data_IF_235273560638
#
_entry.id   IF_235273560638
#
_cell.length_a   1.000
_cell.length_b   1.000
_cell.length_c   1.000
_cell.angle_alpha   90.00
_cell.angle_beta   90.00
_cell.angle_gamma   90.00
#
_symmetry.space_group_name_H-M   'P 1'
#
loop_
_entity.id
_entity.type
_entity.pdbx_description
1 polymer ?
#
# COMPACT_ATOMS: atom_id res chain seq x y z
N UNK A 1 49.56 -5.89 -5.98
CA UNK A 1 49.05 -5.17 -6.91
C UNK A 1 47.53 -4.94 -6.39
N UNK A 2 47.69 -3.39 -6.08
CA UNK A 2 46.45 -3.06 -5.30
C UNK A 2 45.43 -2.44 -6.08
N UNK A 3 43.56 -2.41 -6.07
CA UNK A 3 42.88 -2.07 -6.84
C UNK A 3 42.94 -0.45 -6.95
N UNK A 4 43.49 0.36 -6.07
CA UNK A 4 44.21 1.52 -6.39
C UNK A 4 45.13 1.99 -7.95
N UNK A 5 46.09 0.78 -7.26
CA UNK A 5 47.06 0.98 -8.87
C UNK A 5 46.34 0.21 -10.40
N UNK A 6 45.55 -0.57 -10.35
CA UNK A 6 44.49 -1.19 -11.29
C UNK A 6 44.14 0.57 -11.95
N UNK A 7 43.33 0.99 -11.14
CA UNK A 7 42.23 2.21 -11.21
C UNK A 7 43.13 2.97 -12.32
N UNK A 8 44.18 3.36 -11.35
CA UNK A 8 45.42 4.52 -12.01
C UNK A 8 45.73 4.51 -13.04
N UNK A 9 46.33 2.71 -13.37
CA UNK A 9 46.69 2.23 -14.67
C UNK A 9 45.51 2.10 -15.89
N UNK A 10 44.34 2.18 -15.56
CA UNK A 10 43.47 2.05 -16.74
C UNK A 10 43.17 3.46 -16.92
N UNK A 11 42.66 4.38 -16.08
CA UNK A 11 42.86 5.63 -16.49
C UNK A 11 44.19 6.73 -16.92
N UNK A 12 45.41 6.15 -17.03
CA UNK A 12 46.50 6.24 -17.53
C UNK A 12 46.27 5.77 -18.68
N UNK A 13 46.14 4.35 -19.38
CA UNK A 13 45.59 3.48 -20.32
C UNK A 13 45.30 4.49 -21.27
N UNK A 14 43.75 4.83 -20.69
CA UNK A 14 42.50 5.64 -21.27
C UNK A 14 43.04 7.07 -21.61
N UNK A 15 43.73 7.75 -21.25
CA UNK A 15 44.21 9.26 -21.20
C UNK A 15 44.87 9.22 -22.36
N UNK A 16 46.15 7.73 -22.41
CA UNK A 16 47.01 7.62 -23.85
C UNK A 16 46.04 7.55 -25.10
N UNK A 17 44.64 6.77 -24.81
CA UNK A 17 44.17 6.53 -26.31
C UNK A 17 43.22 7.50 -26.19
N UNK A 18 42.81 8.54 -25.82
CA UNK A 18 42.23 9.75 -25.63
C UNK A 18 42.62 10.86 -24.98
N UNK A 19 44.08 11.66 -26.18
CA UNK A 19 44.57 12.88 -25.60
C UNK A 19 43.35 13.87 -25.58
N UNK A 20 43.50 14.58 -24.64
CA UNK A 20 42.50 15.92 -24.47
C UNK A 20 42.95 17.19 -26.04
N UNK A 21 42.27 17.26 -26.53
CA UNK A 21 42.06 18.17 -27.76
C UNK A 21 43.26 19.64 -27.26
N UNK A 22 44.44 20.07 -27.75
CA UNK A 22 45.05 21.16 -27.08
C UNK A 22 43.95 22.18 -27.45
N UNK A 23 43.79 23.02 -26.27
CA UNK A 23 43.35 24.50 -26.19
C UNK A 23 42.10 23.99 -24.93
N UNK A 24 41.62 22.33 -25.03
CA UNK A 24 40.54 22.48 -24.11
C UNK A 24 40.50 23.26 -22.89
N UNK A 25 41.62 23.11 -21.99
CA UNK A 25 42.04 24.12 -20.79
C UNK A 25 41.94 25.53 -20.79
N UNK A 26 41.91 26.31 -21.62
CA UNK A 26 42.17 27.69 -22.06
C UNK A 26 41.13 28.36 -22.56
N UNK A 27 40.18 26.97 -23.57
CA UNK A 27 39.11 27.48 -23.13
C UNK A 27 37.71 27.52 -22.10
N UNK A 28 37.85 26.39 -20.96
CA UNK A 28 37.53 26.50 -20.17
C UNK A 28 37.55 27.44 -19.44
N UNK A 29 38.90 27.95 -19.19
CA UNK A 29 39.23 28.65 -18.48
C UNK A 29 38.86 30.39 -18.97
N UNK A 30 38.87 30.46 -19.97
CA UNK A 30 38.23 31.78 -21.14
C UNK A 30 36.41 31.57 -20.52
N UNK A 31 35.88 30.70 -20.68
CA UNK A 31 34.19 30.68 -20.15
C UNK A 31 34.25 30.89 -18.64
N UNK A 32 34.49 30.19 -17.87
CA UNK A 32 35.01 30.74 -16.29
C UNK A 32 35.70 32.34 -16.14
N UNK A 33 36.37 32.77 -17.21
CA UNK A 33 36.50 34.12 -17.23
C UNK A 33 35.19 35.13 -17.81
N UNK A 34 34.29 34.76 -18.55
CA UNK A 34 33.63 35.60 -19.08
C UNK A 34 32.38 35.85 -18.74
N UNK A 35 32.44 35.63 -17.71
CA UNK A 35 30.74 36.35 -16.75
C UNK A 35 31.12 37.34 -15.62
N UNK A 36 31.67 38.25 -16.70
CA UNK A 36 31.66 39.46 -15.97
C UNK A 36 30.36 39.87 -15.60
N UNK A 37 29.75 40.36 -14.21
CA UNK A 37 28.74 40.77 -13.59
C UNK A 37 28.88 42.41 -14.28
N UNK A 38 28.27 42.71 -14.91
CA UNK A 38 27.45 43.69 -15.33
C UNK A 38 27.16 44.92 -13.72
N UNK A 39 27.62 45.28 -13.54
CA UNK A 39 27.07 45.99 -12.22
C UNK A 39 25.72 47.34 -13.14
N UNK A 40 24.60 46.96 -13.33
CA UNK A 40 23.86 47.37 -13.79
C UNK A 40 22.90 47.70 -12.34
N UNK A 41 22.41 49.13 -11.66
CA UNK A 41 22.22 49.40 -10.33
C UNK A 41 20.75 48.43 -9.80
N UNK A 42 20.83 47.43 -9.29
CA UNK A 42 19.95 46.36 -9.02
C UNK A 42 18.85 46.89 -7.84
N UNK A 43 19.29 48.21 -7.47
CA UNK A 43 18.34 48.95 -6.25
C UNK A 43 16.86 48.87 -6.14
N UNK A 44 16.67 48.75 -7.55
CA UNK A 44 14.90 48.98 -7.95
C UNK A 44 14.27 47.81 -7.85
N UNK A 45 14.61 46.81 -8.25
CA UNK A 45 14.86 45.01 -8.41
C UNK A 45 14.37 44.62 -6.93
N UNK A 46 15.16 44.67 -6.18
CA UNK A 46 15.02 44.24 -5.11
C UNK A 46 13.68 45.29 -3.88
N UNK A 47 13.55 46.14 -4.68
CA UNK A 47 12.29 46.89 -3.87
C UNK A 47 11.03 46.17 -4.58
N UNK A 48 11.03 45.62 -5.51
CA UNK A 48 9.81 45.22 -6.57
C UNK A 48 9.58 43.46 -6.01
N UNK A 49 10.70 42.77 -5.95
CA UNK A 49 10.76 41.57 -5.25
C UNK A 49 10.62 41.81 -3.96
N UNK A 50 10.96 41.95 -2.83
CA UNK A 50 10.35 42.24 -1.68
C UNK A 50 8.99 42.80 -1.12
N UNK A 51 8.59 43.54 -1.84
CA UNK A 51 7.29 43.59 -2.66
C UNK A 51 6.11 43.10 -2.68
N UNK A 52 6.93 42.06 -3.78
CA UNK A 52 6.18 40.92 -4.12
C UNK A 52 5.64 39.74 -3.24
N UNK A 53 7.01 39.42 -2.25
CA UNK A 53 7.13 38.25 -1.30
C UNK A 53 6.44 38.86 -0.31
N UNK A 54 6.16 40.38 -0.07
CA UNK A 54 5.53 40.94 1.04
C UNK A 54 3.91 40.10 0.86
N UNK A 55 3.51 40.75 -0.04
CA UNK A 55 1.86 40.49 -0.59
C UNK A 55 2.12 38.93 -1.00
N UNK A 56 2.99 38.07 -1.27
CA UNK A 56 2.37 36.71 -1.50
C UNK A 56 2.39 36.09 0.08
N UNK A 57 3.14 35.95 0.98
CA UNK A 57 3.29 36.03 2.29
C UNK A 57 1.81 36.59 2.81
N UNK A 58 1.32 37.41 2.93
CA UNK A 58 0.29 37.77 3.38
C UNK A 58 -0.62 37.05 2.86
N UNK A 59 -0.86 37.42 1.26
CA UNK A 59 -1.78 36.19 0.71
C UNK A 59 -2.35 34.66 1.37
N UNK A 60 -0.52 34.19 1.39
CA UNK A 60 -0.59 32.80 1.84
C UNK A 60 -1.16 32.88 3.40
N UNK A 61 -0.93 33.56 3.88
CA UNK A 61 -1.19 33.60 5.52
C UNK A 61 -3.05 33.76 5.52
N UNK A 62 -3.40 34.84 4.82
CA UNK A 62 -5.02 34.67 4.66
C UNK A 62 -5.73 33.57 4.07
N UNK A 63 -4.96 33.13 2.74
CA UNK A 63 -5.64 31.47 2.89
C UNK A 63 -5.36 30.85 3.57
N UNK A 64 -4.12 30.43 4.16
CA UNK A 64 -4.17 29.31 5.73
C UNK A 64 -4.84 29.85 6.80
N UNK A 65 -5.53 30.95 7.37
CA UNK A 65 -6.49 31.13 8.03
C UNK A 65 -8.20 30.95 7.44
N UNK A 66 -7.93 30.99 6.25
CA UNK A 66 -9.07 30.75 5.30
C UNK A 66 -9.76 29.21 5.71
N UNK A 67 -8.58 28.95 5.58
CA UNK A 67 -8.78 27.02 5.06
C UNK A 67 -8.73 26.80 6.74
N UNK A 68 -8.26 26.87 7.71
CA UNK A 68 -8.16 26.98 8.64
C UNK A 68 -9.81 27.30 9.59
N UNK A 69 -10.73 27.97 9.06
CA UNK A 69 -12.04 28.31 9.32
C UNK A 69 -13.06 27.40 8.55
N UNK A 70 -12.54 27.44 7.15
CA UNK A 70 -13.58 26.19 6.94
C UNK A 70 -13.70 24.58 7.41
N UNK A 71 -12.14 24.73 7.69
CA UNK A 71 -12.33 23.12 8.42
C UNK A 71 -12.68 22.90 9.73
N UNK A 72 -12.94 24.15 10.40
CA UNK A 72 -13.35 24.58 11.91
C UNK A 72 -15.23 24.20 11.78
N UNK A 73 -15.72 23.64 11.17
CA UNK A 73 -17.00 23.42 11.40
C UNK A 73 -17.27 22.21 12.53
N UNK A 74 -17.82 22.12 13.99
CA UNK A 74 -17.61 21.31 14.52
C UNK A 74 -18.34 19.88 13.85
N UNK A 75 -17.82 19.31 14.06
CA UNK A 75 -18.54 18.01 13.20
C UNK A 75 -18.84 17.36 14.99
N UNK A 76 -20.35 17.40 15.36
CA UNK A 76 -20.51 16.53 15.93
C UNK A 76 -20.11 15.33 16.52
N UNK A 77 -19.11 15.23 17.48
CA UNK A 77 -18.66 13.68 17.71
C UNK A 77 -19.20 13.22 17.96
N UNK A 78 -19.37 12.26 17.38
CA UNK A 78 -20.69 10.77 17.95
C UNK A 78 -19.24 10.37 19.18
N UNK A 79 -19.52 10.52 20.55
CA UNK A 79 -18.69 9.91 21.43
C UNK A 79 -18.59 8.38 20.96
N UNK A 80 -16.73 8.18 21.24
CA UNK A 80 -16.60 6.51 20.58
C UNK A 80 -17.87 6.09 21.80
N UNK A 81 -18.68 5.45 21.02
CA UNK A 81 -19.37 4.22 21.94
C UNK A 81 -18.39 2.97 22.51
N UNK A 82 -18.38 3.43 24.11
CA UNK A 82 -17.15 2.62 23.99
C UNK A 82 -17.60 1.07 24.17
N UNK A 83 -17.07 0.49 23.43
CA UNK A 83 -17.72 -1.31 23.60
C UNK A 83 -17.00 -1.79 24.63
N UNK A 84 -17.45 -2.99 25.79
CA UNK A 84 -16.88 -3.54 25.90
C UNK A 84 -15.94 -3.44 25.92
N UNK A 85 -14.84 -3.98 27.04
CA UNK A 85 -12.63 -4.35 26.70
C UNK A 85 -12.74 -5.54 26.47
N UNK A 86 -14.06 -6.31 26.82
CA UNK A 86 -14.40 -7.94 26.37
C UNK A 86 -15.62 -8.32 25.48
N UNK A 87 -15.57 -8.02 24.39
CA UNK A 87 -16.71 -8.70 23.46
C UNK A 87 -17.53 -9.96 24.25
N UNK A 88 -18.58 -10.05 24.41
CA UNK A 88 -19.31 -11.46 24.70
C UNK A 88 -19.36 -12.22 23.00
N UNK A 89 -18.31 -13.42 23.61
CA UNK A 89 -17.91 -14.54 22.57
C UNK A 89 -19.12 -15.33 21.74
N UNK A 90 -19.28 -14.70 20.76
CA UNK A 90 -20.93 -15.84 20.45
C UNK A 90 -20.20 -17.65 19.89
N UNK A 91 -21.36 -17.95 19.70
CA UNK A 91 -21.39 -19.22 19.08
C UNK A 91 -20.43 -19.86 17.59
N UNK A 92 -20.78 -20.59 16.77
CA UNK A 92 -20.21 -20.40 15.22
C UNK A 92 -20.74 -19.52 14.31
N UNK A 93 -19.58 -18.85 13.87
CA UNK A 93 -20.15 -17.75 12.72
C UNK A 93 -21.81 -18.06 12.17
N UNK A 94 -22.42 -17.59 12.08
CA UNK A 94 -23.86 -18.00 11.35
C UNK A 94 -23.39 -17.81 9.67
N UNK A 95 -23.64 -18.83 8.83
CA UNK A 95 -24.09 -19.24 8.11
C UNK A 95 -24.27 -17.99 6.98
N UNK A 96 -23.16 -17.16 5.85
CA UNK A 96 -23.59 -16.27 5.16
C UNK A 96 -23.42 -14.71 5.79
N UNK A 97 -22.70 -14.80 6.71
CA UNK A 97 -22.22 -13.59 7.34
C UNK A 97 -21.13 -13.12 7.51
N UNK A 98 -21.05 -11.94 6.18
CA UNK A 98 -19.53 -11.71 6.70
C UNK A 98 -18.60 -11.66 7.37
N UNK A 99 -17.29 -11.48 8.05
CA UNK A 99 -17.15 -11.16 9.16
C UNK A 99 -15.32 -11.13 8.95
N UNK A 100 -14.83 -10.80 9.38
CA UNK A 100 -13.02 -10.34 9.70
C UNK A 100 -12.90 -11.13 10.67
N UNK A 101 -11.65 -11.74 10.00
CA UNK A 101 -10.81 -12.66 11.25
C UNK A 101 -9.52 -11.85 11.56
N UNK A 102 -9.61 -12.54 13.03
CA UNK A 102 -8.22 -11.70 13.83
C UNK A 102 -7.95 -13.53 14.95
N UNK A 103 -6.33 -12.70 15.40
CA UNK A 103 -5.83 -13.39 16.66
C UNK A 103 -5.58 -12.76 17.87
N UNK A 104 -6.04 -13.34 18.93
CA UNK A 104 -6.28 -12.28 20.45
C UNK A 104 -4.32 -12.60 20.57
N UNK A 105 -3.87 -12.00 21.23
CA UNK A 105 -2.74 -11.72 22.22
C UNK A 105 -2.68 -12.64 23.39
N UNK A 106 -3.85 -11.79 24.32
CA UNK A 106 -3.79 -12.19 25.72
C UNK A 106 -4.93 -13.66 26.03
N UNK A 107 -5.33 -14.67 24.70
CA UNK A 107 -5.97 -15.75 24.91
C UNK A 107 -5.19 -16.72 23.74
N UNK A 108 -4.45 -17.11 23.87
CA UNK A 108 -3.94 -17.75 22.55
C UNK A 108 -4.75 -19.27 22.16
N UNK A 109 -6.10 -19.15 22.76
CA UNK A 109 -6.93 -20.15 22.51
C UNK A 109 -7.54 -19.91 21.00
N UNK A 110 -6.94 -19.24 19.75
CA UNK A 110 -7.56 -19.34 19.02
C UNK A 110 -7.57 -18.27 18.04
N UNK A 111 -8.51 -18.73 16.85
CA UNK A 111 -8.89 -17.27 15.62
C UNK A 111 -10.22 -17.13 16.34
N UNK A 112 -10.50 -15.72 16.25
CA UNK A 112 -11.79 -15.20 16.04
C UNK A 112 -12.29 -14.68 15.23
N UNK A 113 -13.36 -14.50 14.99
CA UNK A 113 -14.38 -13.81 13.69
C UNK A 113 -15.21 -12.99 14.61
N UNK A 114 -15.16 -11.33 13.94
CA UNK A 114 -15.96 -10.30 14.01
C UNK A 114 -16.63 -9.92 12.89
N UNK A 115 -18.00 -9.55 12.88
CA UNK A 115 -19.43 -9.08 11.63
C UNK A 115 -19.16 -7.86 11.88
N UNK A 116 -19.63 -7.32 10.99
CA UNK A 116 -19.65 -6.00 10.52
C UNK A 116 -20.68 -5.45 11.75
N UNK A 117 -21.30 -6.07 12.33
CA UNK A 117 -22.64 -5.41 12.85
C UNK A 117 -22.04 -5.11 14.34
N UNK A 118 -20.30 -5.88 14.82
CA UNK A 118 -19.91 -5.66 15.76
C UNK A 118 -19.83 -7.25 16.73
N UNK A 119 -20.68 -8.29 16.06
CA UNK A 119 -20.64 -9.63 16.83
C UNK A 119 -19.38 -10.43 17.02
N UNK A 120 -18.76 -10.94 17.90
CA UNK A 120 -17.56 -11.40 18.23
C UNK A 120 -18.03 -12.78 18.33
N UNK A 121 -17.35 -14.24 17.44
CA UNK A 121 -17.64 -15.22 17.14
C UNK A 121 -16.08 -16.12 17.39
N UNK A 122 -16.26 -17.12 18.17
CA UNK A 122 -15.05 -18.33 18.02
C UNK A 122 -15.59 -18.86 16.77
N UNK A 123 -13.94 -18.98 16.18
CA UNK A 123 -13.47 -20.14 15.12
C UNK A 123 -13.32 -21.02 15.38
N UNK A 124 -13.74 -22.35 14.74
CA UNK A 124 -13.20 -23.95 14.90
C UNK A 124 -11.41 -23.63 14.99
N UNK A 125 -11.22 -24.53 16.11
CA UNK A 125 -9.64 -24.54 16.06
C UNK A 125 -8.62 -24.84 14.89
N UNK A 126 -7.88 -23.77 14.06
CA UNK A 126 -6.99 -24.71 13.44
C UNK A 126 -5.51 -24.12 13.52
N UNK A 127 -4.62 -25.39 12.89
CA UNK A 127 -3.36 -25.14 13.46
C UNK A 127 -2.79 -24.06 13.09
N UNK A 128 -2.13 -23.82 14.43
CA UNK A 128 -1.09 -22.47 14.21
C UNK A 128 -0.54 -22.39 13.54
N UNK A 129 0.15 -21.61 12.29
CA UNK A 129 1.15 -21.75 11.54
C UNK A 129 1.52 -20.97 11.93
N UNK A 130 3.11 -20.49 11.70
CA UNK A 130 3.72 -19.24 11.22
C UNK A 130 4.12 -19.30 10.01
N UNK A 131 3.11 -18.06 9.45
CA UNK A 131 3.35 -18.60 7.62
C UNK A 131 2.92 -17.57 6.92
N UNK A 132 1.93 -17.41 5.91
CA UNK A 132 1.03 -16.98 5.21
C UNK A 132 0.24 -17.47 5.61
N UNK A 133 -0.87 -16.20 6.01
CA UNK A 133 -2.47 -16.31 6.59
C UNK A 133 -3.05 -15.14 6.05
N UNK A 134 -4.05 -15.50 5.39
CA UNK A 134 -4.90 -14.78 4.15
C UNK A 134 -6.65 -15.27 4.46
N UNK A 135 -7.69 -14.24 4.69
CA UNK A 135 -8.80 -14.78 4.63
C UNK A 135 -10.03 -14.20 2.98
N UNK A 136 -10.81 -15.10 2.67
CA UNK A 136 -11.18 -14.96 1.65
C UNK A 136 -12.15 -13.53 2.49
N UNK A 137 -12.53 -12.40 1.29
CA UNK A 137 -13.54 -11.40 1.72
C UNK A 137 -14.20 -11.22 2.55
N UNK A 138 -15.29 -12.73 2.26
CA UNK A 138 -16.15 -12.45 3.46
C UNK A 138 -16.18 -13.35 4.11
N UNK A 139 -14.84 -14.05 4.90
CA UNK A 139 -14.35 -14.80 6.21
C UNK A 139 -14.91 -15.43 6.03
N UNK A 140 -15.45 -16.42 5.08
CA UNK A 140 -15.58 -18.30 5.06
C UNK A 140 -14.52 -18.88 4.89
N UNK A 141 -13.55 -18.17 4.29
CA UNK A 141 -12.48 -19.29 3.94
C UNK A 141 -11.32 -18.30 4.52
N UNK A 142 -10.19 -19.39 5.13
CA UNK A 142 -9.21 -18.58 5.56
C UNK A 142 -7.33 -19.57 4.94
N UNK A 143 -6.38 -19.27 4.29
CA UNK A 143 -5.78 -20.15 3.59
C UNK A 143 -4.66 -20.29 5.14
N UNK A 144 -4.15 -20.89 5.02
CA UNK A 144 -2.63 -21.14 6.16
C UNK A 144 -2.21 -21.90 5.72
N UNK A 145 -1.14 -21.22 5.67
CA UNK A 145 0.00 -21.70 4.84
C UNK A 145 -0.01 -22.42 3.24
N UNK A 146 -0.24 -23.70 3.07
CA UNK A 146 -0.69 -24.16 1.90
C UNK A 146 -2.38 -24.94 1.82
N UNK A 147 -2.92 -24.74 2.31
CA UNK A 147 -4.23 -25.03 3.07
C UNK A 147 -5.54 -24.17 3.18
N UNK A 148 -6.89 -24.13 2.33
CA UNK A 148 -7.36 -23.28 2.35
C UNK A 148 -8.26 -24.18 3.61
N UNK A 149 -9.00 -23.11 4.79
CA UNK A 149 -9.54 -24.02 5.62
C UNK A 149 -11.26 -23.24 5.60
N UNK A 150 -12.56 -24.02 5.47
CA UNK A 150 -13.48 -23.03 5.77
C UNK A 150 -13.76 -22.84 7.26
N UNK A 151 -14.04 -21.62 7.49
CA UNK A 151 -14.29 -21.06 8.96
C UNK A 151 -15.25 -21.88 9.86
N UNK A 152 -16.20 -22.13 9.12
CA UNK A 152 -17.57 -22.44 9.70
C UNK A 152 -16.86 -24.63 10.48
N UNK A 153 -16.21 -24.64 9.54
CA UNK A 153 -16.05 -26.39 9.47
C UNK A 153 -14.28 -27.07 10.10
N UNK A 154 -14.33 -26.32 9.67
CA UNK A 154 -12.66 -26.27 9.59
C UNK A 154 -11.93 -27.35 8.81
N UNK A 155 -13.01 -27.54 7.66
CA UNK A 155 -12.51 -28.50 6.58
C UNK A 155 -11.32 -28.04 5.82
N UNK A 156 -10.42 -29.06 5.71
CA UNK A 156 -9.25 -28.30 4.82
C UNK A 156 -9.24 -28.54 3.18
N UNK A 157 -8.75 -27.38 2.78
CA UNK A 157 -8.64 -28.07 1.03
C UNK A 157 -7.16 -27.47 0.68
N UNK A 158 -6.62 -28.37 -0.02
CA UNK A 158 -5.66 -27.79 -0.67
C UNK A 158 -5.50 -26.81 -1.53
N UNK A 159 -4.58 -25.45 -1.38
CA UNK A 159 -4.08 -24.50 -2.19
C UNK A 159 -3.76 -25.44 -3.83
N UNK A 160 -4.25 -24.55 -4.72
CA UNK A 160 -3.81 -25.16 -5.95
C UNK A 160 -2.42 -25.33 -6.67
N UNK A 161 -1.86 -24.61 -5.90
CA UNK A 161 -0.37 -24.02 -5.98
C UNK A 161 0.77 -25.61 -5.19
N UNK A 162 0.48 -25.99 -4.19
CA UNK A 162 0.88 -27.01 -4.24
C UNK A 162 2.04 -26.52 -2.39
N UNK A 163 2.97 -27.02 -1.95
CA UNK A 163 3.80 -26.46 -1.08
C UNK A 163 4.91 -26.15 -1.48
N UNK A 164 5.07 -25.03 -1.39
CA UNK A 164 6.24 -24.27 -2.13
C UNK A 164 6.24 -23.20 -1.42
N UNK A 165 7.34 -22.54 -0.34
CA UNK A 165 7.66 -21.27 0.59
C UNK A 165 7.49 -19.98 0.39
N UNK A 166 7.87 -20.24 -1.38
CA UNK A 166 8.06 -19.09 -2.11
C UNK A 166 6.81 -18.11 -2.58
N UNK A 167 5.59 -18.63 -2.28
CA UNK A 167 4.11 -18.17 -2.85
C UNK A 167 3.37 -17.14 -1.81
N UNK A 168 3.02 -16.42 -2.60
CA UNK A 168 2.11 -15.03 -1.88
C UNK A 168 0.73 -15.49 -2.40
N UNK A 169 -0.22 -15.64 -1.81
CA UNK A 169 -1.88 -15.51 -2.43
C UNK A 169 -3.08 -14.33 -1.79
N UNK A 170 -3.65 -13.58 -2.50
CA UNK A 170 -4.60 -12.93 -2.38
C UNK A 170 -5.77 -14.21 -2.95
N UNK A 171 -7.25 -13.79 -2.02
CA UNK A 171 -7.85 -14.17 -2.00
C UNK A 171 -8.95 -12.78 -3.67
N UNK A 172 -9.60 -13.78 -4.54
CA UNK A 172 -10.79 -12.88 -5.28
C UNK A 172 -11.87 -12.52 -4.68
N UNK A 173 -12.22 -11.71 -5.41
CA UNK A 173 -13.67 -10.88 -4.77
C UNK A 173 -14.87 -11.69 -4.42
N UNK A 174 -14.51 -12.83 -5.37
CA UNK A 174 -16.00 -14.18 -5.35
C UNK A 174 -15.65 -14.96 -4.11
N UNK A 175 -14.75 -14.54 -3.32
CA UNK A 175 -14.02 -15.41 -1.93
C UNK A 175 -14.34 -16.73 -2.17
N UNK A 176 -13.82 -17.03 -3.42
CA UNK A 176 -13.51 -18.73 -3.68
C UNK A 176 -12.19 -18.83 -4.69
N UNK A 177 -12.14 -18.15 -5.65
CA UNK A 177 -11.23 -17.76 -5.99
C UNK A 177 -10.00 -17.16 -5.55
N UNK A 178 -8.66 -17.45 -6.06
CA UNK A 178 -7.94 -17.12 -5.89
C UNK A 178 -6.30 -16.49 -6.86
N UNK A 179 -5.57 -15.61 -6.63
CA UNK A 179 -4.42 -15.41 -7.37
C UNK A 179 -3.24 -15.74 -5.94
N UNK A 180 -2.12 -15.81 -7.32
CA UNK A 180 -0.83 -16.07 -6.32
C UNK A 180 0.78 -15.72 -7.51
N UNK A 181 1.76 -15.40 -6.59
CA UNK A 181 2.60 -14.99 -7.17
C UNK A 181 3.43 -16.65 -6.98
N UNK A 182 4.30 -17.04 -7.68
CA UNK A 182 5.19 -18.00 -7.24
C UNK A 182 6.50 -18.23 -8.22
N UNK A 183 7.55 -17.69 -7.10
CA UNK A 183 8.99 -17.76 -7.48
C UNK A 183 9.54 -19.23 -8.14
N UNK A 184 10.01 -18.62 -9.29
CA UNK A 184 10.89 -19.87 -10.53
C UNK A 184 11.56 -19.49 -11.04
N UNK A 185 12.68 -20.25 -9.82
CA UNK A 185 14.46 -20.09 -10.25
C UNK A 185 15.04 -19.13 -8.91
N UNK A 186 15.74 -18.74 -8.83
CA UNK A 186 16.69 -17.87 -8.19
C UNK A 186 16.60 -16.23 -8.56
N UNK A 187 17.62 -15.57 -8.27
CA UNK A 187 17.62 -14.11 -8.17
C UNK A 187 17.64 -13.85 -9.66
N UNK A 188 17.10 -12.71 -10.10
CA UNK A 188 16.32 -12.16 -11.62
C UNK A 188 15.66 -12.73 -12.36
N UNK A 189 15.03 -14.14 -11.33
CA UNK A 189 14.19 -15.30 -12.25
C UNK A 189 12.50 -14.35 -12.32
N UNK A 190 12.19 -14.47 -13.43
CA UNK A 190 10.67 -14.08 -13.50
C UNK A 190 9.71 -14.75 -12.48
N UNK A 191 8.56 -14.69 -12.27
CA UNK A 191 7.55 -15.06 -11.08
C UNK A 191 6.44 -15.72 -12.38
N UNK A 192 6.06 -16.46 -11.73
CA UNK A 192 4.59 -17.31 -12.49
C UNK A 192 3.75 -16.48 -11.79
N UNK A 193 2.73 -16.29 -12.49
CA UNK A 193 1.19 -16.01 -11.66
C UNK A 193 0.43 -16.78 -12.11
N UNK A 194 -0.50 -16.90 -11.38
CA UNK A 194 -2.04 -17.93 -11.68
C UNK A 194 -2.94 -17.90 -11.10
N UNK A 195 -3.93 -18.23 -11.20
CA UNK A 195 -5.09 -18.37 -10.64
C UNK A 195 -5.81 -19.69 -10.24
N UNK A 196 -6.44 -19.65 -9.39
CA UNK A 196 -7.33 -21.28 -9.37
C UNK A 196 -8.07 -21.11 -8.41
N UNK A 197 -8.92 -22.80 -7.69
CA UNK A 197 -10.01 -22.30 -6.66
C UNK A 197 -8.80 -23.58 -5.40
N UNK A 198 -9.17 -23.97 -4.68
CA UNK A 198 -8.80 -24.55 -3.81
C UNK A 198 -9.49 -26.15 -4.20
N UNK A 199 -8.26 -26.72 -3.96
CA UNK A 199 -8.85 -28.42 -4.26
C UNK A 199 -8.77 -28.77 -5.96
N UNK A 200 -8.55 -27.58 -6.76
CA UNK A 200 -8.20 -27.89 -8.16
C UNK A 200 -7.16 -27.29 -8.29
N UNK A 201 -6.43 -28.02 -9.69
CA UNK A 201 -5.24 -27.61 -10.76
C UNK A 201 -4.95 -26.00 -10.81
N UNK A 202 -3.83 -25.36 -10.31
CA UNK A 202 -3.77 -24.08 -10.90
C UNK A 202 -3.70 -23.74 -12.43
N UNK A 203 -4.04 -22.53 -13.01
CA UNK A 203 -3.81 -21.97 -14.39
C UNK A 203 -2.76 -20.70 -14.31
N UNK A 204 -1.78 -21.70 -15.03
CA UNK A 204 -0.61 -20.25 -15.21
C UNK A 204 -1.56 -18.95 -16.09
N UNK A 205 -0.86 -17.90 -15.99
CA UNK A 205 -1.62 -16.63 -16.73
C UNK A 205 -0.43 -15.81 -16.98
N UNK A 206 0.81 -15.50 -16.30
CA UNK A 206 1.66 -15.20 -16.79
C UNK A 206 3.04 -15.14 -16.23
N UNK A 207 4.16 -14.73 -17.17
CA UNK A 207 5.41 -15.24 -16.23
C UNK A 207 6.00 -13.92 -16.61
N UNK A 208 6.26 -12.92 -15.19
CA UNK A 208 6.45 -11.63 -15.43
C UNK A 208 7.38 -11.04 -13.85
N UNK A 209 7.84 -10.14 -13.93
CA UNK A 209 8.65 -9.53 -12.73
C UNK A 209 10.42 -9.74 -12.62
N UNK A 210 10.63 -9.75 -11.64
CA UNK A 210 11.97 -10.30 -11.25
C UNK A 210 11.65 -10.28 -9.70
N UNK A 211 12.84 -11.66 -9.09
CA UNK A 211 12.61 -11.79 -7.83
C UNK A 211 14.35 -11.43 -7.37
N UNK A 212 13.73 -11.01 -6.40
CA UNK A 212 16.03 -10.05 -6.27
C UNK A 212 15.80 -10.55 -4.52
N UNK A 213 16.97 -10.54 -4.26
CA UNK A 213 17.15 -11.06 -2.61
C UNK A 213 16.83 -10.43 -1.90
N UNK A 214 16.24 -10.49 -0.78
CA UNK A 214 15.62 -9.19 -0.22
C UNK A 214 14.94 -8.28 -0.50
N UNK A 215 14.15 -8.67 -1.98
CA UNK A 215 13.10 -7.21 -2.11
C UNK A 215 11.71 -8.83 -2.14
N UNK A 216 10.53 -8.15 -1.64
CA UNK A 216 9.03 -8.57 -2.16
C UNK A 216 9.05 -9.65 -3.59
N UNK A 217 9.41 -9.23 -4.53
CA UNK A 217 9.25 -9.46 -5.86
C UNK A 217 7.85 -8.93 -6.42
N UNK A 218 7.19 -9.71 -7.91
CA UNK A 218 6.17 -9.74 -7.81
C UNK A 218 4.85 -9.78 -6.88
N UNK A 219 4.05 -9.20 -6.49
CA UNK A 219 2.77 -8.97 -5.60
C UNK A 219 1.81 -9.11 -6.38
N UNK A 220 0.59 -9.74 -5.90
CA UNK A 220 -0.69 -9.73 -6.63
C UNK A 220 -1.47 -8.37 -5.77
N UNK A 221 -1.83 -6.85 -5.66
CA UNK A 221 -2.08 -6.51 -5.08
C UNK A 221 -3.85 -6.44 -5.13
N UNK A 222 -4.74 -7.01 -5.99
CA UNK A 222 -5.89 -7.07 -6.38
C UNK A 222 -6.39 -8.18 -7.50
N UNK A 223 -7.26 -9.23 -6.74
CA UNK A 223 -7.60 -9.99 -7.67
C UNK A 223 -9.09 -10.55 -7.64
N UNK A 224 -9.47 -9.63 -9.18
CA UNK A 224 -10.75 -10.08 -9.37
C UNK A 224 -11.38 -10.55 -10.48
N UNK A 225 -12.17 -11.79 -9.90
CA UNK A 225 -12.97 -12.71 -10.67
C UNK A 225 -14.26 -12.26 -11.51
N UNK A 226 -14.68 -11.21 -10.76
CA UNK A 226 -15.96 -10.37 -11.11
C UNK A 226 -15.54 -9.50 -12.31
N UNK A 227 -14.33 -9.16 -12.27
CA UNK A 227 -13.74 -8.23 -13.57
C UNK A 227 -12.91 -8.58 -14.23
N UNK A 228 -12.64 -9.83 -14.04
CA UNK A 228 -11.70 -11.00 -14.96
C UNK A 228 -10.22 -10.08 -14.80
N UNK A 229 -9.67 -9.55 -14.15
CA UNK A 229 -8.35 -9.21 -13.60
C UNK A 229 -7.52 -9.66 -12.67
N UNK A 230 -6.28 -9.36 -12.60
CA UNK A 230 -5.43 -9.03 -11.84
C UNK A 230 -4.42 -8.48 -12.08
N UNK A 231 -4.35 -7.12 -10.63
CA UNK A 231 -3.39 -6.33 -10.43
C UNK A 231 -2.20 -6.65 -9.82
N UNK A 232 -1.11 -6.78 -10.34
CA UNK A 232 0.17 -7.38 -9.68
C UNK A 232 1.36 -5.89 -9.94
N UNK A 233 1.86 -5.93 -9.00
CA UNK A 233 2.81 -4.97 -8.70
C UNK A 233 4.47 -5.56 -8.69
N UNK A 234 5.65 -5.39 -9.40
CA UNK A 234 6.74 -5.27 -8.94
C UNK A 234 7.17 -4.86 -7.67
N UNK A 235 7.71 -5.21 -6.40
CA UNK A 235 8.28 -4.84 -5.29
C UNK A 235 9.58 -4.64 -5.04
N UNK A 236 10.05 -3.47 -4.93
CA UNK A 236 11.58 -3.49 -4.46
C UNK A 236 11.73 -3.35 -3.40
N UNK A 237 13.36 -2.85 -2.78
CA UNK A 237 13.13 -2.57 -1.38
C UNK A 237 12.73 -1.62 -1.20
N UNK A 238 12.14 -1.69 0.21
CA UNK A 238 11.54 -0.45 0.88
C UNK A 238 9.80 -0.16 0.58
N UNK A 239 9.85 -1.03 -0.26
CA UNK A 239 8.01 -1.48 -0.37
C UNK A 239 7.96 -0.45 -1.58
N UNK A 240 8.61 0.04 -2.62
CA UNK A 240 8.25 1.07 -3.32
C UNK A 240 8.03 -0.11 -4.85
N UNK A 241 6.89 0.24 -5.24
CA UNK A 241 6.27 -0.37 -6.58
C UNK A 241 7.20 0.32 -7.62
N UNK A 242 7.90 -0.86 -8.75
CA UNK A 242 8.99 -0.62 -9.71
C UNK A 242 7.91 -0.28 -11.09
N UNK A 243 7.22 -1.76 -11.17
CA UNK A 243 6.11 -2.30 -12.12
C UNK A 243 4.88 -1.88 -11.37
N UNK A 244 3.52 -1.91 -12.57
CA UNK A 244 2.12 -2.39 -12.00
C UNK A 244 1.88 -2.96 -13.55
N UNK A 245 0.91 -4.19 -13.50
CA UNK A 245 0.55 -4.46 -14.64
C UNK A 245 -0.99 -4.91 -14.28
N UNK A 246 -1.41 -5.15 -14.91
CA UNK A 246 -3.03 -5.85 -15.20
C UNK A 246 -3.40 -6.59 -15.90
N UNK A 247 -3.29 -7.85 -15.58
CA UNK A 247 -3.52 -8.85 -16.46
C UNK A 247 -5.12 -9.36 -16.82
N UNK A 248 -5.42 -9.77 -17.82
CA UNK A 248 -7.10 -10.77 -18.00
C UNK A 248 -6.39 -11.74 -17.43
N UNK A 249 -7.82 -12.28 -16.83
CA UNK A 249 -8.36 -13.34 -15.84
C UNK A 249 -8.30 -14.57 -16.68
N UNK A 250 -8.53 -14.24 -17.78
CA UNK A 250 -9.16 -16.06 -18.85
C UNK A 250 -7.93 -15.93 -19.79
N UNK A 251 -6.86 -15.29 -20.11
CA UNK A 251 -6.54 -14.98 -21.24
C UNK A 251 -4.43 -14.81 -20.53
N UNK A 252 -4.28 -13.85 -19.25
CA UNK A 252 -2.97 -13.50 -19.11
C UNK A 252 -2.32 -12.21 -19.68
N UNK A 253 -3.40 -12.13 -20.84
CA UNK A 253 -2.82 -10.52 -21.54
C UNK A 253 -2.23 -9.89 -20.72
N UNK A 254 -1.48 -8.96 -20.86
CA UNK A 254 -1.03 -7.49 -20.35
C UNK A 254 -2.07 -6.48 -20.35
N UNK A 255 -3.02 -6.08 -19.71
CA UNK A 255 -4.22 -5.09 -20.51
C UNK A 255 -3.59 -3.70 -20.19
N UNK A 256 -3.20 -3.33 -19.54
CA UNK A 256 -2.16 -2.38 -18.72
C UNK A 256 -0.97 -2.76 -18.01
N UNK A 257 -0.05 -1.62 -18.10
CA UNK A 257 1.59 -1.51 -18.13
C UNK A 257 1.63 -0.55 -17.07
N UNK A 258 2.52 -0.14 -15.84
CA UNK A 258 2.86 1.32 -15.78
C UNK A 258 4.39 1.12 -14.66
N UNK A 259 5.77 1.79 -15.83
CA UNK A 259 6.68 1.54 -14.92
C UNK A 259 6.90 2.92 -13.86
N UNK A 260 6.97 2.75 -12.81
CA UNK A 260 7.78 4.22 -11.56
C UNK A 260 9.17 3.89 -11.84
N UNK A 261 9.75 4.97 -11.50
CA UNK A 261 11.22 5.34 -10.93
C UNK A 261 11.45 4.91 -9.88
N UNK A 262 13.02 4.46 -9.98
CA UNK A 262 13.35 3.36 -8.90
C UNK A 262 14.42 4.26 -8.24
N UNK A 263 14.54 4.46 -6.98
CA UNK A 263 16.02 5.27 -6.15
C UNK A 263 16.85 4.12 -6.43
N UNK A 264 17.86 4.78 -7.09
CA UNK A 264 18.86 3.94 -7.72
C UNK A 264 20.16 4.01 -6.63
N UNK A 265 20.15 4.57 -5.67
CA UNK A 265 20.51 4.42 -4.25
C UNK A 265 19.93 4.77 -3.36
N UNK A 266 20.60 4.07 -1.90
CA UNK A 266 20.18 4.09 -0.93
C UNK A 266 19.85 5.66 -0.31
N UNK A 267 18.80 5.95 0.29
CA UNK A 267 18.39 7.20 0.69
C UNK A 267 18.61 8.38 -0.10
N UNK A 268 18.05 8.12 -1.15
CA UNK A 268 17.12 8.80 -2.82
C UNK A 268 15.60 8.65 -2.47
N UNK A 269 15.21 9.90 -1.83
CA UNK A 269 13.50 10.08 -2.20
C UNK A 269 13.36 10.36 -3.38
N UNK A 270 12.74 8.84 -3.97
CA UNK A 270 12.49 8.68 -5.38
C UNK A 270 11.98 7.30 -5.35
N UNK A 271 9.92 7.68 -4.93
CA UNK A 271 9.23 5.71 -5.00
C UNK A 271 8.08 6.01 -4.85
N UNK A 272 7.26 4.91 -5.24
CA UNK A 272 5.79 5.14 -5.20
C UNK A 272 5.16 4.01 -4.83
N UNK A 273 4.47 4.24 -4.05
CA UNK A 273 4.05 3.09 -3.30
C UNK A 273 2.34 2.65 -3.82
N UNK A 274 1.98 1.95 -3.87
CA UNK A 274 0.88 1.75 -4.75
C UNK A 274 0.15 0.44 -4.08
N UNK A 275 -1.48 0.45 -4.02
CA UNK A 275 -2.91 -0.47 -3.49
C UNK A 275 -3.48 -0.13 -4.21
N UNK A 276 -4.25 -1.28 -4.28
CA UNK A 276 -5.57 -1.13 -5.76
C UNK A 276 -6.72 -1.36 -5.22
N UNK A 277 -7.99 -1.41 -6.01
CA UNK A 277 -8.91 -1.65 -5.30
C UNK A 277 -9.01 -3.06 -5.30
N UNK A 278 -10.18 -3.50 -4.33
CA UNK A 278 -10.13 -5.15 -4.44
C UNK A 278 -11.25 -5.33 -6.01
N UNK A 279 -11.86 -4.53 -6.43
CA UNK A 279 -12.49 -4.82 -7.86
C UNK A 279 -11.64 -4.66 -8.87
N UNK A 280 -10.25 -4.46 -8.68
CA UNK A 280 -9.30 -3.69 -9.94
C UNK A 280 -9.62 -2.57 -10.85
N UNK A 281 -10.63 -1.80 -10.29
CA UNK A 281 -11.06 -0.87 -11.18
C UNK A 281 -9.76 0.56 -11.18
N UNK A 282 -9.78 0.77 -9.36
CA UNK A 282 -8.84 1.70 -9.23
C UNK A 282 -7.46 1.03 -8.55
N UNK A 283 -6.19 2.26 -8.51
CA UNK A 283 -4.96 2.26 -7.87
C UNK A 283 -4.94 3.18 -7.16
N UNK A 284 -3.99 3.87 -6.21
CA UNK A 284 -3.82 4.80 -5.26
C UNK A 284 -2.39 4.53 -5.70
N UNK A 285 -1.76 5.60 -6.24
CA UNK A 285 0.04 5.79 -6.21
C UNK A 285 0.78 6.85 -5.55
N UNK A 286 0.81 6.13 -4.23
CA UNK A 286 1.40 7.63 -2.83
C UNK A 286 2.70 7.85 -3.78
N UNK A 287 3.43 8.71 -3.59
CA UNK A 287 4.67 9.50 -4.24
C UNK A 287 5.74 10.11 -2.79
N UNK A 288 6.88 9.21 -2.92
CA UNK A 288 7.72 9.58 -1.60
C UNK A 288 8.44 11.26 -1.55
N UNK A 289 8.67 12.35 -2.61
CA UNK A 289 9.00 12.79 -2.44
C UNK A 289 7.75 13.79 -1.96
N UNK A 290 6.67 13.88 -3.02
CA UNK A 290 5.64 14.75 -2.71
C UNK A 290 4.58 14.64 -1.58
N UNK A 291 5.09 13.35 -0.45
CA UNK A 291 4.07 12.56 0.21
C UNK A 291 2.54 12.67 0.18
N UNK A 292 2.22 12.50 -1.47
CA UNK A 292 1.26 12.99 -1.77
C UNK A 292 0.78 11.76 -2.41
N UNK A 293 -0.24 10.99 -2.63
CA UNK A 293 -1.72 10.28 -3.21
C UNK A 293 -2.46 11.01 -4.39
N UNK A 294 -2.05 10.31 -5.56
CA UNK A 294 -3.05 10.15 -6.55
C UNK A 294 -3.59 8.95 -6.60
N UNK A 295 -4.92 8.71 -7.33
CA UNK A 295 -5.79 7.58 -7.60
C UNK A 295 -6.32 7.92 -9.07
N UNK A 296 -5.97 6.59 -9.56
CA UNK A 296 -6.18 6.39 -10.95
C UNK A 296 -6.78 4.99 -11.35
N UNK A 297 -7.84 5.71 -12.28
CA UNK A 297 -8.88 4.16 -12.95
C UNK A 297 -8.13 3.60 -13.97
N UNK A 298 -7.81 2.10 -13.52
CA UNK A 298 -6.79 1.08 -14.46
C UNK A 298 -7.28 0.82 -15.99
N UNK A 299 -8.94 1.03 -16.06
CA UNK A 299 -9.35 1.14 -17.58
C UNK A 299 -8.83 1.87 -18.80
N UNK A 300 -8.51 3.15 -18.00
CA UNK A 300 -8.02 4.20 -18.93
C UNK A 300 -6.55 5.05 -18.35
N UNK A 301 -6.35 4.81 -17.38
CA UNK A 301 -4.92 5.75 -16.66
C UNK A 301 -5.67 7.16 -16.50
N UNK A 302 -6.68 7.54 -15.97
CA UNK A 302 -7.18 8.34 -15.78
C UNK A 302 -7.16 8.75 -14.55
N UNK A 303 -6.07 10.38 -14.18
CA UNK A 303 -6.42 10.10 -12.59
C UNK A 303 -7.84 10.80 -12.33
N UNK A 304 -8.20 10.62 -10.89
CA UNK A 304 -9.65 10.86 -10.76
C UNK A 304 -9.50 11.35 -9.49
N UNK A 305 -8.52 11.48 -8.49
CA UNK A 305 -8.54 11.82 -7.71
C UNK A 305 -7.15 12.29 -7.07
N UNK A 306 -6.49 13.31 -6.51
CA UNK A 306 -5.34 13.44 -5.58
C UNK A 306 -5.50 13.83 -3.70
N UNK A 307 -4.89 13.36 -3.05
CA UNK A 307 -5.08 13.80 -1.76
C UNK A 307 -3.11 14.28 -1.39
N UNK A 308 -3.76 15.69 -1.18
CA UNK A 308 -1.99 16.44 -0.81
C UNK A 308 -1.76 15.69 0.36
N UNK A 309 -0.51 15.47 0.46
CA UNK A 309 -0.18 15.13 2.31
C UNK A 309 -0.60 13.87 2.58
N UNK A 310 -0.88 13.25 1.88
CA UNK A 310 -1.93 11.77 2.43
C UNK A 310 -1.07 10.06 1.36
N UNK A 311 -0.54 9.45 2.46
CA UNK A 311 -0.39 7.88 1.90
C UNK A 311 -1.75 6.90 1.92
N UNK A 312 -2.01 6.28 1.42
CA UNK A 312 -3.41 5.54 0.84
C UNK A 312 -2.78 4.00 1.02
N UNK A 313 -3.43 3.41 2.03
CA UNK A 313 -3.08 2.10 2.06
C UNK A 313 -4.00 1.05 1.51
N UNK A 314 -5.16 1.71 1.62
CA UNK A 314 -6.28 0.53 1.02
C UNK A 314 -7.35 1.24 0.68
N UNK A 315 -8.16 0.29 -0.08
CA UNK A 315 -9.93 0.63 -0.42
C UNK A 315 -10.93 0.08 -0.08
N UNK A 316 -11.76 0.59 0.77
CA UNK A 316 -13.44 -0.10 0.85
C UNK A 316 -13.42 -1.20 -0.15
N UNK A 317 -14.75 -2.29 -0.66
CA UNK A 317 -15.01 -2.65 -1.45
C UNK A 317 -15.34 -2.31 -2.78
N UNK A 318 -16.36 -1.40 -2.56
CA UNK A 318 -17.04 -0.05 -3.59
C UNK A 318 -15.59 0.65 -4.08
N UNK A 319 -14.58 0.31 -3.57
CA UNK A 319 -13.27 1.58 -4.27
C UNK A 319 -14.02 3.14 -3.93
N UNK A 320 -14.85 3.21 -3.22
CA UNK A 320 -15.18 4.92 -2.96
C UNK A 320 -14.52 5.65 -1.42
N UNK A 321 -13.91 4.64 -0.67
CA UNK A 321 -13.34 5.21 0.17
C UNK A 321 -11.91 4.49 0.39
N UNK A 322 -10.85 4.89 0.93
CA UNK A 322 -9.65 4.68 1.13
C UNK A 322 -9.40 4.55 2.89
N UNK A 323 -8.78 4.35 3.21
CA UNK A 323 -8.00 4.31 4.51
C UNK A 323 -6.34 4.82 4.02
N UNK A 324 -6.15 6.39 4.35
CA UNK A 324 -5.29 6.99 4.40
C UNK A 324 -4.53 7.56 5.55
N UNK A 325 -3.17 7.78 5.73
CA UNK A 325 -2.64 8.47 6.70
C UNK A 325 -1.69 9.44 6.20
N UNK A 326 -1.18 10.79 7.17
CA UNK A 326 -0.64 11.79 7.13
C UNK A 326 1.26 11.49 6.64
N UNK A 327 1.35 12.10 5.32
CA UNK A 327 2.64 11.25 5.24
C UNK A 327 3.30 12.91 5.10
N UNK A 328 4.88 12.94 5.60
CA UNK A 328 5.70 13.96 5.30
C UNK A 328 6.63 13.75 4.16
N UNK A 329 6.48 14.87 3.32
CA UNK A 329 6.91 14.53 1.97
C UNK A 329 8.57 14.68 2.37
N UNK A 330 9.51 13.55 1.08
CA UNK A 330 10.60 13.78 1.59
C UNK A 330 11.32 12.60 2.47
N UNK A 331 10.38 11.67 2.70
CA UNK A 331 11.14 10.42 3.16
C UNK A 331 11.27 9.18 2.52
N UNK A 332 12.35 8.49 2.55
CA UNK A 332 13.04 7.79 1.95
C UNK A 332 11.81 6.35 2.10
N UNK A 333 11.18 6.20 2.72
CA UNK A 333 10.13 4.61 2.87
C UNK A 333 8.93 5.24 2.68
N UNK A 334 8.49 4.39 1.66
CA UNK A 334 6.74 4.67 0.89
C UNK A 334 6.42 3.28 1.75
N UNK A 335 4.93 3.99 2.27
CA UNK A 335 4.54 2.40 2.97
C UNK A 335 5.15 3.17 4.64
N UNK A 336 4.93 3.94 4.86
CA UNK A 336 5.84 3.94 6.15
C UNK A 336 5.07 5.10 7.58
N UNK A 337 4.00 5.85 6.68
CA UNK A 337 3.21 6.51 7.17
C UNK A 337 2.15 5.88 7.72
N UNK A 338 2.22 5.59 9.45
CA UNK A 338 1.31 4.87 10.10
C UNK A 338 0.23 5.51 11.09
N UNK A 339 0.80 7.16 11.62
CA UNK A 339 0.07 7.51 12.92
C UNK A 339 -1.04 8.44 12.10
N UNK A 340 -1.69 8.26 13.29
CA UNK A 340 -3.06 9.04 12.78
C UNK A 340 -3.80 8.50 11.66
N UNK A 341 -4.58 7.53 10.97
CA UNK A 341 -5.18 7.10 10.22
C UNK A 341 -6.75 7.67 10.26
N UNK A 342 -6.84 7.58 8.80
CA UNK A 342 -8.12 8.12 8.61
C UNK A 342 -8.94 7.58 7.40
N UNK A 343 -10.27 7.38 7.61
CA UNK A 343 -11.08 6.57 6.46
C UNK A 343 -11.70 8.04 5.81
N UNK A 344 -11.44 8.19 4.24
CA UNK A 344 -11.74 9.26 3.34
C UNK A 344 -12.47 8.72 2.31
N UNK A 345 -13.65 9.56 1.92
CA UNK A 345 -14.25 9.66 0.36
C UNK A 345 -13.03 10.64 0.11
N UNK A 346 -12.77 9.69 -0.86
CA UNK A 346 -11.66 9.99 -1.38
C UNK A 346 -12.12 11.05 -2.80
N UNK A 347 -13.47 10.53 -3.33
CA UNK A 347 -14.31 11.45 -4.75
C UNK A 347 -14.78 12.88 -3.84
N UNK A 348 -15.23 13.31 -2.55
CA UNK A 348 -15.03 14.24 -2.13
C UNK A 348 -14.11 15.07 -1.64
N UNK A 349 -13.07 14.10 -1.38
CA UNK A 349 -11.94 15.01 -0.25
C UNK A 349 -12.31 14.95 1.01
N UNK A 350 -13.52 14.34 1.36
CA UNK A 350 -14.41 14.28 2.74
C UNK A 350 -13.55 13.45 3.60
N UNK A 351 -12.90 13.42 5.11
CA UNK A 351 -12.43 12.55 5.93
C UNK A 351 -13.44 12.28 6.57
N UNK A 352 -14.22 10.82 6.71
CA UNK A 352 -15.49 10.27 7.16
C UNK A 352 -15.62 9.79 8.59
N UNK A 353 -14.33 9.59 8.94
CA UNK A 353 -13.36 8.96 10.33
C UNK A 353 -11.99 9.30 10.43
N UNK A 354 -12.10 9.50 11.94
CA UNK A 354 -10.54 9.24 12.02
C UNK A 354 -10.08 8.75 13.00
N UNK A 355 -8.91 8.01 13.48
CA UNK A 355 -8.42 7.30 14.55
C UNK A 355 -8.15 8.42 15.54
N UNK A 356 -8.61 7.34 16.66
CA UNK A 356 -8.09 7.96 18.37
C UNK A 356 -6.62 8.24 18.11
N UNK A 357 -6.71 9.81 19.01
CA UNK A 357 -5.20 10.22 18.77
C UNK A 357 -4.26 10.00 19.03
N UNK A 358 -2.72 9.56 18.19
CA UNK A 358 -1.48 8.80 18.76
C UNK A 358 -2.10 7.27 18.32
N UNK A 359 -3.31 6.92 17.94
CA UNK A 359 -2.86 5.56 17.17
C UNK A 359 -1.70 5.29 15.79
N UNK A 360 -1.83 4.42 15.91
CA UNK A 360 -0.80 3.50 14.13
C UNK A 360 -1.58 2.65 14.01
N UNK A 361 -1.98 2.87 12.52
CA UNK A 361 -1.99 1.37 11.70
C UNK A 361 -1.42 0.20 11.83
N UNK A 362 -1.66 -0.49 12.35
CA UNK A 362 -1.21 -1.86 12.01
C UNK A 362 -0.86 -2.39 10.83
N UNK A 363 -1.25 -1.80 9.96
CA UNK A 363 -0.56 -1.93 8.32
C UNK A 363 -1.91 -3.35 7.76
N UNK A 364 -2.64 -3.78 8.33
CA UNK A 364 -3.82 -4.73 8.08
C UNK A 364 -4.81 -4.34 8.03
N UNK A 365 -5.62 -4.51 6.96
CA UNK A 365 -7.60 -4.41 6.61
C UNK A 365 -8.25 -5.45 6.14
N UNK A 366 -9.35 -5.10 6.46
CA UNK A 366 -9.96 -5.68 5.31
C UNK A 366 -11.61 -4.64 4.64
N UNK A 367 -11.87 -5.25 3.80
CA UNK A 367 -13.06 -4.44 3.15
C UNK A 367 -14.24 -5.06 3.13
N UNK A 368 -15.33 -4.48 3.72
CA UNK A 368 -16.57 -5.53 3.67
C UNK A 368 -17.05 -5.55 2.31
N UNK A 369 -17.42 -6.97 2.03
CA UNK A 369 -18.10 -7.66 1.05
C UNK A 369 -19.41 -6.76 0.82
N UNK A 370 -19.25 -6.32 -0.33
CA UNK A 370 -20.47 -5.78 -1.21
C UNK A 370 -20.98 -4.42 -0.19
N UNK A 371 -19.84 -3.58 0.38
CA UNK A 371 -20.62 -2.88 1.22
C UNK A 371 -18.80 -1.55 1.12
N UNK A 372 -19.32 -0.26 1.71
CA UNK A 372 -18.07 0.50 2.02
C UNK A 372 -17.19 0.66 3.23
N UNK A 373 -17.95 -0.74 4.27
CA UNK A 373 -16.80 -1.07 5.22
C UNK A 373 -15.91 -1.05 5.12
N UNK A 374 -14.88 -0.65 6.27
CA UNK A 374 -13.47 -0.66 6.31
C UNK A 374 -13.03 -1.17 7.83
N UNK A 375 -12.34 -2.34 7.93
CA UNK A 375 -12.24 -2.80 9.22
C UNK A 375 -10.28 -2.39 9.29
N UNK A 376 -9.49 -2.54 10.13
CA UNK A 376 -8.49 -2.09 10.59
C UNK A 376 -8.07 -2.69 11.93
N UNK A 377 -6.54 -2.91 11.72
CA UNK A 377 -5.85 -2.75 13.33
C UNK A 377 -5.02 -1.63 13.59
N UNK A 378 -5.46 -1.65 14.88
CA UNK A 378 -4.82 -0.50 15.53
C UNK A 378 -3.95 -0.62 15.91
N UNK A 379 -2.70 0.30 16.31
CA UNK A 379 -1.83 0.08 18.00
C UNK A 379 -2.19 1.25 19.04
N UNK A 380 -2.43 1.30 20.18
CA UNK A 380 -2.49 2.71 21.25
C UNK A 380 -1.80 1.71 22.11
N UNK A 381 -0.22 1.92 22.26
CA UNK A 381 0.97 1.76 23.28
C UNK A 381 0.91 -0.09 22.43
N UNK A 382 1.09 -0.39 23.80
CA UNK A 382 1.58 -1.96 23.57
C UNK A 382 0.29 -2.91 23.31
N UNK A 383 -0.99 -2.66 23.14
CA UNK A 383 -1.91 -3.03 22.35
C UNK A 383 -2.79 -2.78 21.14
N UNK A 384 -3.27 -3.92 20.67
CA UNK A 384 -3.64 -3.61 18.74
C UNK A 384 -5.00 -3.89 19.31
N UNK A 385 -5.82 -3.35 18.46
CA UNK A 385 -7.55 -3.58 18.47
C UNK A 385 -8.01 -3.16 17.09
N UNK A 386 -9.32 -3.86 17.21
CA UNK A 386 -9.71 -4.01 15.79
C UNK A 386 -11.09 -2.97 15.85
N UNK A 387 -11.24 -1.82 14.68
CA UNK A 387 -12.01 -0.89 14.19
C UNK A 387 -12.31 -1.45 13.35
N UNK A 388 -13.71 -1.33 13.01
CA UNK A 388 -14.39 -1.32 12.47
C UNK A 388 -15.63 0.32 12.03
N UNK A 389 -14.91 0.37 10.39
CA UNK A 389 -15.54 1.81 10.10
C UNK A 389 -16.80 1.56 9.19
N UNK A 390 -18.28 1.78 9.57
CA UNK A 390 -18.99 1.00 8.80
C UNK A 390 -19.90 2.30 8.03
N UNK A 391 -20.26 1.74 6.94
CA UNK A 391 -20.85 2.74 5.82
C UNK A 391 -21.54 3.79 6.48
N UNK A 392 -21.69 4.02 7.66
CA UNK A 392 -22.80 5.07 8.61
C UNK A 392 -21.21 6.17 8.58
N UNK A 393 -20.12 5.53 8.34
CA UNK A 393 -18.92 6.46 8.48
C UNK A 393 -18.42 6.32 9.84
N UNK A 394 -19.34 5.51 10.92
CA UNK A 394 -18.83 5.34 12.47
C UNK A 394 -17.55 4.54 12.78
N UNK A 395 -16.96 4.86 13.39
CA UNK A 395 -15.76 3.79 13.91
C UNK A 395 -16.08 3.29 15.15
N UNK A 396 -16.10 1.77 15.32
CA UNK A 396 -16.20 1.35 16.90
C UNK A 396 -15.07 0.25 16.59
N UNK A 397 -14.75 0.28 17.90
CA UNK A 397 -13.86 -0.51 18.43
C UNK A 397 -14.06 -1.88 18.27
N UNK A 398 -14.47 -3.25 18.18
CA UNK A 398 -15.04 -4.49 17.80
C UNK A 398 -14.19 -5.10 19.36
N UNK A 399 -12.88 -5.46 19.00
CA UNK A 399 -12.50 -5.73 20.26
C UNK A 399 -10.98 -4.87 20.59
N UNK A 400 -10.40 -5.50 21.68
CA UNK A 400 -9.07 -5.08 22.17
C UNK A 400 -8.14 -6.64 22.30
N UNK A 401 -6.69 -6.22 22.84
CA UNK A 401 -5.69 -6.83 22.63
C UNK A 401 -5.36 -8.17 21.28
N UNK A 402 -6.04 -7.68 20.53
CA UNK A 402 -5.43 -8.32 19.37
C UNK A 402 -4.10 -8.74 18.77
N UNK A 403 -3.71 -10.00 18.42
CA UNK A 403 -1.85 -9.97 17.77
C UNK A 403 -2.11 -9.39 16.11
N UNK A 404 -2.85 -9.43 15.64
CA UNK A 404 -3.17 -9.09 14.39
C UNK A 404 -4.07 -9.80 13.69
N UNK A 405 -4.84 -8.87 12.38
CA UNK A 405 -6.21 -9.41 11.54
C UNK A 405 -5.78 -10.33 10.70
N UNK A 406 -6.47 -11.09 9.99
CA UNK A 406 -6.34 -12.48 8.95
C UNK A 406 -6.33 -11.35 7.85
N UNK A 407 -6.07 -10.09 7.58
CA UNK A 407 -5.98 -10.12 6.14
C UNK A 407 -4.63 -9.79 5.76
N UNK A 408 -4.15 -10.35 4.58
CA UNK A 408 -2.95 -10.03 3.62
C UNK A 408 -3.30 -8.30 3.85
N UNK A 409 -2.28 -7.37 3.57
CA UNK A 409 -2.14 -6.01 3.08
C UNK A 409 -2.94 -6.24 1.47
N UNK A 410 -3.84 -5.56 1.12
CA UNK A 410 -4.00 -4.98 -0.48
C UNK A 410 -2.88 -3.67 -0.66
N UNK A 411 -1.56 -4.26 -0.41
CA UNK A 411 -0.35 -3.02 -0.38
C UNK A 411 0.84 -3.46 0.27
N UNK A 412 1.24 -4.86 0.30
CA UNK A 412 2.70 -5.35 0.29
C UNK A 412 2.94 -5.53 2.00
N UNK A 413 3.15 -6.83 2.17
CA UNK A 413 3.44 -7.00 4.09
C UNK A 413 5.21 -7.26 4.14
#
# INVERSE_FOLDING_TARGET
>A
MTIREDVRNHFEREAAHHPAPQGLRAATLSHARGRGIEKRSAQWVAGVVAAVLAVAIVAGLVAVGGYRRAHNVPAVRPSPSASPLHPTVKGPIPTGVPVVLYWRTVAADGLYAASWGGAVYKVATLPVYQGLVTQSPDGSRVAVGFIAYDTTTAAPEPLPFGPNPSVTVTWADDSRHLCQVRVVGGDGSPSDISVGLPGSPEVKLARLGVNVQQSPGPTVLACSYLNRKVVVAQVGFGRDTHDLWVLNWDTGAVEYHRTYRVPTKYGVIDGTFTVASPDAQYVAETDAVTGSATIRRLADDTLVAHLDGEEVHGFSWHGDRVVAAPRLPNVDLVNSATSDPAVVDWRTGKTEWKAPVGAVFGGRLAAQPDGSGIALDLRTGTHGAIWMIGSDGAGRQVDSDIQFLVTGLIGLV
#
